data_IF_949001382376
#
_entry.id   IF_949001382376
#
_cell.length_a   1.000
_cell.length_b   1.000
_cell.length_c   1.000
_cell.angle_alpha   90.00
_cell.angle_beta   90.00
_cell.angle_gamma   90.00
#
_symmetry.space_group_name_H-M   'P 1'
#
loop_
_entity.id
_entity.type
_entity.pdbx_description
1 polymer ?
#
# COMPACT_ATOMS: atom_id res chain seq x y z
N UNK A 1 6.58 27.30 27.21
CA UNK A 1 7.17 26.10 26.40
C UNK A 1 6.61 24.86 25.58
N UNK A 2 6.83 24.72 24.52
CA UNK A 2 5.63 23.63 24.12
C UNK A 2 6.33 22.44 24.21
N UNK A 3 5.08 21.42 24.77
CA UNK A 3 5.21 20.18 25.49
C UNK A 3 6.04 19.53 23.81
N UNK A 4 7.38 18.79 24.08
CA UNK A 4 8.17 17.98 23.30
C UNK A 4 7.27 16.98 23.02
N UNK A 5 6.49 17.21 21.84
CA UNK A 5 5.65 15.93 20.96
C UNK A 5 6.32 14.79 21.37
N UNK A 6 5.20 13.33 21.88
CA UNK A 6 5.88 12.28 22.36
C UNK A 6 5.51 11.35 20.84
N UNK A 7 6.02 10.16 21.29
CA UNK A 7 5.87 9.39 20.50
C UNK A 7 4.40 8.78 20.13
N UNK A 8 3.60 9.08 21.45
CA UNK A 8 1.97 9.34 21.51
C UNK A 8 1.28 9.85 20.57
N UNK A 9 1.88 11.27 20.40
CA UNK A 9 1.34 12.13 19.64
C UNK A 9 1.87 12.04 17.82
N UNK A 10 2.37 10.79 17.54
CA UNK A 10 3.04 10.38 16.11
C UNK A 10 1.70 9.77 15.49
N UNK A 11 1.03 10.27 14.63
CA UNK A 11 -0.33 9.16 14.29
C UNK A 11 0.20 8.77 13.13
N UNK A 12 -0.25 6.95 13.27
CA UNK A 12 0.06 5.98 12.01
C UNK A 12 -1.58 5.87 11.31
N UNK A 13 -0.66 5.48 10.05
CA UNK A 13 -2.04 5.42 9.24
C UNK A 13 -2.77 4.14 9.56
N UNK A 14 -4.21 4.36 9.29
CA UNK A 14 -4.64 2.98 9.90
C UNK A 14 -4.60 1.67 9.28
N UNK A 15 -4.35 2.05 7.53
CA UNK A 15 -4.85 0.84 7.26
C UNK A 15 -3.70 0.99 5.50
N UNK A 16 -2.80 -0.19 4.92
CA UNK A 16 -2.13 -0.22 3.83
C UNK A 16 -3.03 1.11 3.08
N UNK A 17 -3.71 1.02 2.25
CA UNK A 17 -4.56 1.98 1.77
C UNK A 17 -4.87 3.31 2.39
N UNK A 18 -4.96 3.64 3.27
CA UNK A 18 -4.80 4.89 3.69
C UNK A 18 -3.37 5.49 3.35
N UNK A 19 -2.37 4.89 3.70
CA UNK A 19 -0.93 5.33 3.87
C UNK A 19 -0.44 5.59 2.21
N UNK A 20 -0.79 4.56 1.75
CA UNK A 20 -0.67 4.69 -0.14
C UNK A 20 -1.22 6.01 -0.44
N UNK A 21 -2.16 6.33 -0.21
CA UNK A 21 -3.92 7.35 -0.41
C UNK A 21 -2.98 8.84 0.26
N UNK A 22 -2.41 8.41 1.32
CA UNK A 22 -1.81 10.25 1.94
C UNK A 22 -0.56 10.17 1.18
N UNK A 23 0.43 9.31 0.78
CA UNK A 23 2.05 9.21 -0.16
C UNK A 23 1.36 10.11 -1.26
N UNK A 24 0.40 9.42 -1.74
CA UNK A 24 0.22 9.80 -3.20
C UNK A 24 -0.83 11.53 -2.71
N UNK A 25 -1.08 11.52 -2.34
CA UNK A 25 -1.59 13.23 -2.53
C UNK A 25 -0.72 14.30 -1.85
N UNK A 26 0.48 13.51 -0.93
CA UNK A 26 1.90 14.48 -0.45
C UNK A 26 2.68 14.87 -2.01
N UNK A 27 2.65 13.52 -2.55
CA UNK A 27 3.13 13.67 -4.20
C UNK A 27 2.51 14.75 -4.96
N UNK A 28 1.52 15.01 -5.21
CA UNK A 28 0.71 15.70 -5.52
C UNK A 28 0.49 16.96 -5.27
N UNK A 29 0.87 17.40 -3.93
CA UNK A 29 1.52 18.51 -3.71
C UNK A 29 2.54 19.17 -3.76
N UNK A 30 3.54 18.43 -3.70
CA UNK A 30 5.13 18.52 -4.44
C UNK A 30 5.36 17.93 -3.61
N UNK A 31 5.40 16.99 -2.93
CA UNK A 31 6.67 16.12 -2.03
C UNK A 31 6.75 14.93 -2.50
N UNK A 32 7.55 14.71 -3.31
CA UNK A 32 8.06 14.07 -4.20
C UNK A 32 9.40 13.53 -4.46
N UNK A 33 10.29 14.34 -3.21
CA UNK A 33 11.39 13.86 -3.20
C UNK A 33 11.58 13.04 -1.70
N UNK A 34 11.99 11.81 -1.74
CA UNK A 34 11.76 10.96 -1.10
C UNK A 34 13.48 9.58 -0.66
N UNK A 35 13.05 9.18 0.45
CA UNK A 35 13.68 8.11 1.03
C UNK A 35 13.04 7.28 2.08
N UNK A 36 13.43 6.62 2.31
CA UNK A 36 12.69 5.46 2.61
C UNK A 36 13.76 4.39 3.10
N UNK A 37 13.15 3.59 4.28
CA UNK A 37 14.04 2.23 5.19
C UNK A 37 12.81 1.71 6.12
N UNK A 38 13.78 0.47 6.91
CA UNK A 38 13.20 0.33 7.70
C UNK A 38 13.45 0.20 9.14
N UNK A 39 13.02 0.35 10.90
CA UNK A 39 13.56 0.48 11.78
C UNK A 39 12.58 -1.09 12.83
N UNK A 40 13.41 -1.28 13.51
CA UNK A 40 13.37 -2.17 14.51
C UNK A 40 11.88 -1.25 15.56
N UNK A 41 10.86 -2.19 16.06
CA UNK A 41 10.13 -1.20 16.58
C UNK A 41 10.64 -0.91 17.86
N UNK A 42 11.56 -1.42 18.52
CA UNK A 42 11.84 -0.96 19.99
C UNK A 42 13.24 0.60 19.65
N UNK A 43 13.48 0.67 18.74
CA UNK A 43 14.47 1.53 17.86
C UNK A 43 13.40 2.67 17.28
N UNK A 44 12.09 2.24 17.39
CA UNK A 44 11.19 3.35 16.30
C UNK A 44 10.76 5.18 17.21
N UNK A 45 10.88 4.95 18.65
CA UNK A 45 10.58 6.25 19.30
C UNK A 45 11.85 7.07 19.45
N UNK A 46 13.06 6.21 19.10
CA UNK A 46 14.50 7.23 19.05
C UNK A 46 14.61 7.72 18.23
N UNK A 47 14.24 6.98 16.76
CA UNK A 47 14.06 7.17 15.42
C UNK A 47 13.54 8.63 15.38
N UNK A 48 12.37 8.81 15.96
CA UNK A 48 11.42 9.69 15.84
C UNK A 48 12.36 10.90 16.30
N UNK A 49 12.27 10.60 17.15
CA UNK A 49 13.22 11.81 18.27
C UNK A 49 14.28 12.30 17.39
N UNK A 50 14.83 11.69 16.24
CA UNK A 50 16.82 11.67 15.77
C UNK A 50 15.31 12.60 14.39
N UNK A 51 14.48 12.11 13.67
CA UNK A 51 13.91 13.09 12.62
C UNK A 51 13.26 14.12 13.27
N UNK A 52 12.45 14.19 14.17
CA UNK A 52 12.34 15.44 14.89
C UNK A 52 13.13 16.57 14.90
N UNK A 53 14.20 16.77 15.71
CA UNK A 53 15.38 16.77 16.14
C UNK A 53 16.05 17.48 14.48
N UNK A 54 16.26 16.61 13.28
CA UNK A 54 17.03 16.87 11.96
C UNK A 54 15.76 17.50 10.99
N UNK A 55 14.73 17.69 11.46
CA UNK A 55 13.72 17.85 10.05
C UNK A 55 12.89 18.34 10.42
N UNK A 56 12.00 19.05 9.71
CA UNK A 56 10.89 20.11 10.22
C UNK A 56 9.54 19.37 9.93
N UNK A 57 9.65 17.95 9.91
CA UNK A 57 8.35 17.09 10.05
C UNK A 57 7.15 17.10 11.11
N UNK A 58 7.47 18.05 12.03
CA UNK A 58 6.43 18.77 13.04
C UNK A 58 5.63 19.50 12.90
N UNK A 59 5.96 20.71 11.57
CA UNK A 59 5.15 21.78 11.28
C UNK A 59 3.97 22.00 11.13
N UNK A 60 2.67 22.58 11.43
CA UNK A 60 1.87 23.21 11.22
C UNK A 60 1.65 23.11 9.61
N UNK A 61 -0.05 23.10 9.16
CA UNK A 61 0.12 23.60 7.96
C UNK A 61 0.36 25.28 7.65
N UNK A 62 0.34 25.91 8.53
CA UNK A 62 0.42 27.56 8.22
C UNK A 62 1.87 27.76 8.32
N UNK A 63 2.45 26.77 9.73
CA UNK A 63 4.15 26.97 9.86
C UNK A 63 4.94 26.51 8.16
N UNK A 64 4.19 25.55 7.96
CA UNK A 64 4.53 24.66 6.50
C UNK A 64 4.47 25.78 5.02
N UNK A 65 3.12 26.51 5.16
CA UNK A 65 3.53 27.62 4.47
C UNK A 65 4.06 28.60 4.10
N UNK A 66 4.36 28.69 5.42
CA UNK A 66 5.38 30.07 5.52
C UNK A 66 6.77 29.94 5.69
N UNK A 67 6.77 28.34 5.74
CA UNK A 67 8.60 27.67 5.55
C UNK A 67 8.51 28.07 4.02
N UNK A 68 8.02 27.17 3.16
CA UNK A 68 7.44 27.04 1.92
C UNK A 68 7.59 28.51 0.59
N UNK A 69 6.40 29.69 1.58
CA UNK A 69 6.75 31.17 1.16
C UNK A 69 8.28 31.49 1.32
N UNK A 70 9.22 31.27 2.79
CA UNK A 70 10.56 31.68 2.41
C UNK A 70 11.61 30.94 2.14
N UNK A 71 10.81 30.10 0.65
CA UNK A 71 12.23 28.88 -0.14
C UNK A 71 12.25 28.07 0.84
N UNK A 72 11.90 27.32 1.73
CA UNK A 72 12.68 26.18 2.79
C UNK A 72 11.46 24.91 2.31
N UNK A 73 12.34 23.90 2.63
CA UNK A 73 12.00 22.68 1.51
C UNK A 73 10.92 22.41 3.12
N UNK A 74 9.51 21.56 3.25
CA UNK A 74 9.46 20.93 3.87
C UNK A 74 8.94 19.14 3.84
N UNK A 75 9.16 18.61 4.98
CA UNK A 75 9.34 17.31 5.35
C UNK A 75 8.06 16.87 5.99
N UNK A 76 7.74 15.24 5.27
CA UNK A 76 6.84 15.07 6.13
C UNK A 76 7.24 12.96 6.27
N UNK A 77 7.09 12.84 7.67
CA UNK A 77 7.44 11.50 7.91
C UNK A 77 6.38 10.46 7.79
N UNK A 78 6.49 9.67 7.23
CA UNK A 78 5.01 8.65 7.44
C UNK A 78 5.68 7.38 7.90
N UNK A 79 4.69 6.86 8.77
CA UNK A 79 5.39 5.29 9.04
C UNK A 79 4.33 4.37 9.38
N UNK A 80 4.59 3.05 9.06
CA UNK A 80 4.05 1.70 9.00
C UNK A 80 4.46 0.60 8.83
N UNK A 81 3.48 -0.62 9.34
CA UNK A 81 3.93 -1.62 9.73
C UNK A 81 4.69 -2.21 8.74
N UNK A 82 5.80 -2.78 8.81
CA UNK A 82 6.54 -3.31 7.51
C UNK A 82 6.22 -4.83 7.21
N UNK A 83 5.10 -5.25 6.58
CA UNK A 83 4.59 -6.33 5.72
C UNK A 83 5.57 -7.18 5.39
N UNK A 84 6.58 -7.18 5.11
CA UNK A 84 7.54 -7.81 4.66
C UNK A 84 8.69 -8.50 5.49
N UNK A 85 9.26 -7.61 6.73
CA UNK A 85 9.65 -7.86 8.15
C UNK A 85 9.08 -7.81 9.45
N UNK A 86 8.85 -8.94 10.07
CA UNK A 86 8.18 -8.87 11.26
C UNK A 86 8.82 -8.13 12.48
N UNK A 87 8.19 -7.29 12.96
CA UNK A 87 8.73 -6.12 14.03
C UNK A 87 9.42 -5.45 13.71
N UNK A 88 8.95 -4.92 12.36
CA UNK A 88 9.94 -3.71 12.14
C UNK A 88 8.50 -2.47 11.37
N UNK A 89 8.75 -1.36 11.32
CA UNK A 89 7.95 -0.71 10.56
C UNK A 89 9.09 0.03 9.43
N UNK A 90 8.19 0.54 8.15
CA UNK A 90 8.53 0.98 7.21
C UNK A 90 8.36 2.15 7.26
N UNK A 91 9.47 3.31 7.19
CA UNK A 91 9.11 4.85 7.28
C UNK A 91 9.25 5.43 5.71
N UNK A 92 8.84 6.44 5.47
CA UNK A 92 9.14 6.96 4.01
C UNK A 92 9.27 8.57 4.17
N UNK A 93 10.34 8.93 4.32
CA UNK A 93 10.74 10.86 4.62
C UNK A 93 10.26 11.62 3.24
N UNK A 94 9.46 11.92 3.03
CA UNK A 94 9.03 12.58 1.76
C UNK A 94 8.93 14.36 2.22
N UNK A 95 9.81 15.10 0.88
CA UNK A 95 9.95 16.06 1.58
C UNK A 95 9.44 16.91 -0.15
N UNK A 96 9.31 18.48 0.13
CA UNK A 96 9.22 19.40 -1.15
C UNK A 96 10.30 19.59 -1.85
N UNK A 97 11.24 20.10 -2.92
CA UNK A 97 12.11 20.55 -3.38
C UNK A 97 12.86 21.78 -2.58
N UNK A 98 12.03 22.61 -2.06
CA UNK A 98 12.68 23.64 -1.79
C UNK A 98 12.89 24.80 -2.35
N UNK A 99 13.56 26.01 -2.27
CA UNK A 99 13.97 26.65 -3.71
C UNK A 99 15.46 27.20 -2.85
N UNK A 100 16.25 27.56 -3.68
CA UNK A 100 18.07 28.02 -3.59
C UNK A 100 17.55 29.37 -2.28
N UNK A 101 18.64 29.24 -1.69
CA UNK A 101 18.38 30.67 -0.92
C UNK A 101 18.79 31.60 -1.86
N UNK A 102 18.20 32.62 -1.67
CA UNK A 102 18.70 33.70 -2.41
C UNK A 102 18.73 34.99 -1.99
N UNK A 103 19.22 36.08 -2.26
CA UNK A 103 19.75 37.21 -1.51
C UNK A 103 18.67 37.97 -1.81
N UNK A 104 17.91 38.60 -0.51
CA UNK A 104 16.21 39.14 -1.03
C UNK A 104 16.90 40.75 -1.55
N UNK A 105 18.06 41.22 -1.77
CA UNK A 105 18.48 42.62 -1.99
C UNK A 105 19.12 42.62 -3.57
N UNK A 106 19.52 41.24 -3.78
CA UNK A 106 20.43 41.47 -4.72
C UNK A 106 19.71 39.88 -5.73
N UNK A 107 18.98 39.45 -5.58
CA UNK A 107 18.49 38.29 -6.55
C UNK A 107 19.45 37.07 -6.76
N UNK A 108 20.82 37.18 -6.25
CA UNK A 108 21.86 36.36 -6.36
C UNK A 108 22.18 34.81 -5.28
N UNK A 109 22.29 33.66 -6.03
CA UNK A 109 22.20 33.10 -5.55
C UNK A 109 23.26 32.75 -3.73
N UNK A 110 22.99 32.67 -2.68
CA UNK A 110 23.55 32.63 -1.37
C UNK A 110 24.76 31.66 -1.29
N UNK A 111 24.48 30.70 -2.10
CA UNK A 111 25.19 29.24 -2.45
C UNK A 111 25.24 28.60 -3.87
N UNK A 112 26.55 28.40 -4.48
CA UNK A 112 26.74 27.62 -5.24
C UNK A 112 26.01 26.38 -5.28
N UNK A 113 25.64 25.59 -3.89
CA UNK A 113 25.10 24.48 -3.90
C UNK A 113 23.45 24.55 -3.94
N UNK A 114 23.17 23.65 -4.89
CA UNK A 114 21.77 23.53 -5.72
C UNK A 114 20.71 23.32 -4.31
N UNK A 115 20.69 23.09 -3.28
CA UNK A 115 19.76 22.88 -2.95
C UNK A 115 19.91 23.79 -1.48
N UNK A 116 19.62 24.47 -0.66
CA UNK A 116 20.10 25.28 0.33
C UNK A 116 19.27 24.77 1.95
N UNK A 117 18.26 23.74 1.58
CA UNK A 117 18.04 23.41 2.77
C UNK A 117 18.73 21.94 2.70
N UNK A 118 18.90 22.05 4.55
CA UNK A 118 19.41 20.95 5.13
C UNK A 118 19.10 19.21 4.97
N UNK A 119 17.97 19.41 4.49
CA UNK A 119 16.63 17.79 4.04
C UNK A 119 17.18 17.39 3.19
N UNK A 120 17.91 17.88 1.76
CA UNK A 120 18.53 17.36 0.42
C UNK A 120 19.75 17.04 0.29
N UNK A 121 20.78 18.04 1.50
CA UNK A 121 22.28 17.81 2.12
C UNK A 121 22.50 16.64 2.82
N UNK A 122 21.52 16.60 3.60
CA UNK A 122 21.90 15.34 4.63
C UNK A 122 21.13 13.99 4.15
N UNK A 123 20.26 14.00 3.41
CA UNK A 123 19.78 12.87 3.00
C UNK A 123 19.84 12.77 1.72
N UNK A 124 20.38 11.62 0.93
CA UNK A 124 20.17 10.94 -0.71
C UNK A 124 18.86 10.70 -1.11
N UNK A 125 18.02 12.29 -1.01
CA UNK A 125 16.58 12.18 -1.61
C UNK A 125 16.08 11.79 -3.24
N UNK A 126 15.68 10.94 -3.31
CA UNK A 126 15.25 10.04 -4.43
C UNK A 126 14.08 11.15 -5.20
N UNK A 127 14.53 11.72 -6.70
CA UNK A 127 13.55 12.14 -7.09
C UNK A 127 12.06 11.25 -7.75
N UNK A 128 11.14 11.29 -7.02
CA UNK A 128 9.74 10.85 -7.55
C UNK A 128 9.40 10.62 -8.90
N UNK A 129 9.82 11.88 -9.80
CA UNK A 129 9.55 11.51 -11.30
C UNK A 129 10.71 10.83 -11.99
N UNK A 130 11.94 10.92 -11.24
CA UNK A 130 12.90 9.87 -12.31
C UNK A 130 13.00 8.44 -11.43
N UNK A 131 12.92 8.29 -10.37
CA UNK A 131 12.59 7.20 -9.16
C UNK A 131 11.11 6.96 -8.74
N UNK A 132 10.55 6.49 -8.51
CA UNK A 132 9.12 5.98 -8.45
C UNK A 132 9.39 5.82 -6.97
N UNK A 133 8.76 6.59 -6.12
CA UNK A 133 8.57 5.88 -4.77
C UNK A 133 7.51 4.31 -4.86
N UNK A 134 8.27 3.41 -3.90
CA UNK A 134 8.22 2.00 -3.97
C UNK A 134 7.63 1.59 -2.58
N UNK A 135 6.19 0.68 -2.46
CA UNK A 135 5.55 0.57 -1.37
C UNK A 135 5.90 -1.05 -1.11
N UNK A 136 6.90 -1.38 -0.23
CA UNK A 136 6.80 -2.62 -0.01
C UNK A 136 7.17 -3.83 -1.18
N UNK A 137 7.99 -3.14 -2.40
CA UNK A 137 8.34 -3.58 -3.56
C UNK A 137 7.21 -4.03 -4.46
N UNK A 138 5.99 -4.03 -4.02
CA UNK A 138 4.52 -4.63 -5.19
C UNK A 138 4.13 -2.99 -5.49
N UNK A 139 3.75 -2.35 -5.44
CA UNK A 139 3.60 -1.09 -5.80
C UNK A 139 4.83 0.18 -6.12
N UNK A 140 4.79 1.05 -6.97
CA UNK A 140 4.90 2.02 -7.17
C UNK A 140 4.25 3.65 -7.44
N UNK A 141 4.94 5.03 -7.33
CA UNK A 141 4.06 5.50 -7.48
C UNK A 141 4.53 6.40 -8.68
N UNK A 142 3.84 6.70 -9.42
CA UNK A 142 4.02 7.48 -10.96
C UNK A 142 2.81 8.77 -11.15
N UNK A 143 3.46 9.73 -11.97
CA UNK A 143 2.86 10.03 -12.52
C UNK A 143 2.42 9.92 -13.95
N UNK A 144 1.23 9.40 -13.96
CA UNK A 144 0.17 9.33 -15.28
C UNK A 144 -0.93 10.30 -15.78
N UNK A 145 -0.58 10.50 -16.82
CA UNK A 145 -1.75 10.86 -17.49
C UNK A 145 -2.84 10.11 -17.92
N UNK A 146 -4.29 9.84 -17.58
CA UNK A 146 -5.26 9.41 -17.68
C UNK A 146 -5.47 9.73 -18.87
N UNK A 147 -5.71 8.13 -19.77
CA UNK A 147 -6.68 7.94 -20.99
C UNK A 147 -7.92 8.27 -20.68
N UNK A 148 -8.17 9.45 -20.91
CA UNK A 148 -9.72 9.79 -20.87
C UNK A 148 -10.30 10.58 -22.00
N UNK A 149 -10.91 10.14 -22.62
CA UNK A 149 -12.06 10.53 -24.17
C UNK A 149 -10.73 11.12 -24.82
N UNK A 150 -10.13 10.44 -25.94
CA UNK A 150 -9.12 10.76 -27.15
C UNK A 150 -9.52 12.26 -27.94
N UNK A 151 -11.10 12.73 -27.36
CA UNK A 151 -11.86 13.65 -28.72
C UNK A 151 -11.68 14.81 -27.61
N UNK A 152 -11.00 14.85 -26.40
CA UNK A 152 -10.67 16.25 -25.39
C UNK A 152 -9.24 16.32 -25.58
N UNK A 153 -8.90 16.78 -26.45
CA UNK A 153 -7.51 17.52 -26.58
C UNK A 153 -6.79 18.50 -25.42
N UNK A 154 -7.40 19.02 -24.53
CA UNK A 154 -6.81 19.88 -23.53
C UNK A 154 -6.35 19.23 -22.56
N UNK A 155 -5.13 19.67 -22.99
CA UNK A 155 -3.84 18.74 -21.44
C UNK A 155 -4.04 18.56 -20.39
N UNK A 156 -4.13 17.02 -20.90
CA UNK A 156 -4.75 16.73 -19.46
C UNK A 156 -3.91 16.92 -18.52
N UNK A 157 -4.21 17.55 -17.19
CA UNK A 157 -2.72 17.09 -16.21
C UNK A 157 -2.51 15.50 -15.74
N UNK A 158 -1.28 15.78 -15.29
CA UNK A 158 -0.35 14.56 -14.65
C UNK A 158 -1.29 14.42 -13.67
N UNK A 159 -1.72 13.47 -13.51
CA UNK A 159 -1.88 12.78 -11.42
C UNK A 159 -1.34 11.58 -11.02
N UNK A 160 -0.59 11.66 -10.18
CA UNK A 160 0.07 10.49 -9.46
C UNK A 160 -0.94 9.78 -8.87
N UNK A 161 -0.75 8.36 -9.53
CA UNK A 161 -0.80 7.32 -9.06
C UNK A 161 -0.16 5.92 -8.65
N UNK A 162 -0.38 5.10 -7.90
CA UNK A 162 -0.16 4.00 -7.99
C UNK A 162 -0.48 3.16 -9.16
N UNK A 163 1.04 1.97 -9.18
CA UNK A 163 0.59 0.73 -10.26
C UNK A 163 1.71 -0.03 -9.72
N UNK A 164 1.32 -1.36 -10.31
CA UNK A 164 2.02 -2.50 -9.64
C UNK A 164 3.76 -2.11 -10.34
N UNK A 165 4.51 -2.59 -9.48
CA UNK A 165 6.00 -2.50 -10.56
C UNK A 165 6.27 -3.66 -11.55
N UNK A 166 7.26 -3.39 -11.99
CA UNK A 166 7.59 -4.18 -13.00
C UNK A 166 7.55 -5.89 -12.97
N UNK A 167 8.39 -6.06 -12.15
CA UNK A 167 8.49 -7.08 -11.57
C UNK A 167 7.09 -8.23 -11.01
N UNK A 168 6.53 -7.09 -10.40
CA UNK A 168 5.26 -7.32 -9.66
C UNK A 168 3.90 -7.80 -10.51
N UNK A 169 4.26 -6.99 -11.83
CA UNK A 169 3.67 -6.77 -12.91
C UNK A 169 3.76 -7.87 -13.97
N UNK A 170 4.53 -8.76 -13.82
CA UNK A 170 5.10 -9.51 -14.71
C UNK A 170 4.87 -11.23 -14.40
N UNK A 171 5.19 -11.22 -13.15
CA UNK A 171 4.84 -12.23 -11.65
C UNK A 171 3.42 -12.46 -12.44
N UNK A 172 2.43 -11.46 -12.01
CA UNK A 172 0.87 -11.60 -12.26
C UNK A 172 0.78 -12.55 -13.53
N UNK A 173 1.21 -11.47 -14.81
CA UNK A 173 0.89 -11.86 -16.09
C UNK A 173 1.31 -12.90 -16.45
N UNK A 174 2.48 -14.10 -15.62
CA UNK A 174 3.10 -15.24 -16.25
C UNK A 174 1.84 -16.11 -15.30
N UNK A 175 1.51 -15.91 -13.92
CA UNK A 175 0.52 -16.57 -13.27
C UNK A 175 -0.85 -16.67 -13.98
N UNK A 176 -1.04 -15.45 -14.88
CA UNK A 176 -2.80 -14.96 -15.06
C UNK A 176 -2.86 -16.16 -17.20
N UNK A 177 -1.76 -15.85 -17.45
CA UNK A 177 -1.90 -16.76 -18.43
C UNK A 177 -1.51 -18.41 -18.23
N UNK A 178 -0.95 -18.60 -17.36
CA UNK A 178 -0.76 -20.17 -17.21
C UNK A 178 -2.31 -20.16 -16.39
N UNK A 179 -3.02 -19.48 -15.92
CA UNK A 179 -4.07 -20.20 -15.09
C UNK A 179 -5.49 -20.56 -16.32
N UNK A 180 -5.19 -19.05 -17.08
CA UNK A 180 -6.24 -18.96 -18.46
C UNK A 180 -5.73 -19.79 -19.65
N UNK A 181 -4.63 -20.83 -19.91
CA UNK A 181 -4.67 -22.02 -20.33
C UNK A 181 -5.03 -23.43 -20.06
N UNK A 182 -5.40 -23.39 -18.27
CA UNK A 182 -5.41 -24.23 -17.37
C UNK A 182 -7.24 -23.90 -17.79
N UNK A 183 -7.53 -23.41 -17.62
CA UNK A 183 -9.23 -22.46 -18.11
C UNK A 183 -9.84 -21.93 -16.90
N UNK A 184 -11.48 -21.12 -17.25
CA UNK A 184 -11.85 -20.16 -16.43
C UNK A 184 -12.15 -20.73 -14.98
N UNK A 185 -11.78 -21.37 -14.17
CA UNK A 185 -12.16 -21.61 -12.87
C UNK A 185 -10.85 -21.59 -12.46
N UNK A 186 -9.73 -21.98 -13.10
CA UNK A 186 -8.31 -21.68 -12.62
C UNK A 186 -7.92 -19.95 -12.67
N UNK A 187 -8.47 -19.20 -13.80
CA UNK A 187 -8.26 -18.07 -13.76
C UNK A 187 -8.60 -17.16 -12.92
N UNK A 188 -10.24 -17.53 -12.48
CA UNK A 188 -10.96 -16.59 -11.49
C UNK A 188 -10.48 -16.84 -10.53
N UNK A 189 -10.04 -17.87 -9.81
CA UNK A 189 -8.88 -18.06 -8.65
C UNK A 189 -7.69 -17.20 -8.89
N UNK A 190 -7.30 -17.42 -9.54
CA UNK A 190 -5.69 -16.30 -9.54
C UNK A 190 -6.30 -15.18 -9.77
N UNK A 191 -7.11 -14.64 -9.83
CA UNK A 191 -7.40 -13.09 -10.53
C UNK A 191 -7.60 -12.55 -8.85
N UNK A 192 -8.31 -13.64 -7.96
CA UNK A 192 -9.25 -12.89 -7.24
C UNK A 192 -8.65 -11.95 -5.95
N UNK A 193 -7.28 -12.44 -5.46
CA UNK A 193 -6.33 -12.13 -5.11
C UNK A 193 -6.14 -10.26 -5.49
N UNK A 194 -6.08 -10.22 -6.73
CA UNK A 194 -5.08 -9.46 -7.09
C UNK A 194 -6.83 -8.28 -7.38
N UNK A 195 -8.13 -9.33 -7.20
CA UNK A 195 -9.15 -7.93 -6.95
C UNK A 195 -9.05 -7.22 -5.52
N UNK A 196 -8.44 -7.75 -4.32
CA UNK A 196 -8.35 -7.03 -2.96
C UNK A 196 -7.28 -6.33 -3.08
N UNK A 197 -6.21 -5.63 -4.14
CA UNK A 197 -5.30 -4.77 -4.49
C UNK A 197 -6.07 -3.83 -3.74
N UNK A 198 -5.45 -2.59 -3.41
CA UNK A 198 -5.65 -0.60 -3.47
C UNK A 198 -6.03 -0.48 -4.42
N UNK A 199 -7.69 -0.13 -5.20
CA UNK A 199 -7.96 -0.20 -6.17
C UNK A 199 -7.76 1.39 -7.25
N UNK A 200 -6.39 1.86 -6.41
CA UNK A 200 -5.90 3.10 -7.49
C UNK A 200 -5.89 2.58 -8.87
N UNK A 201 -6.18 3.93 -9.63
CA UNK A 201 -6.70 4.18 -11.17
C UNK A 201 -5.29 3.42 -11.90
N UNK A 202 -4.35 3.82 -11.62
CA UNK A 202 -3.14 3.26 -12.19
C UNK A 202 -3.31 1.63 -12.05
N UNK A 203 -3.51 1.06 -10.75
CA UNK A 203 -3.73 -0.48 -10.36
C UNK A 203 -4.97 -0.79 -11.05
N UNK A 204 -6.05 -0.28 -11.43
CA UNK A 204 -7.17 -0.87 -11.77
C UNK A 204 -6.81 -0.89 -13.30
N UNK A 205 -6.35 -0.15 -14.26
CA UNK A 205 -5.26 0.00 -15.39
C UNK A 205 -4.24 -1.47 -15.76
N UNK A 206 -3.66 -1.42 -14.30
CA UNK A 206 -3.13 -2.62 -14.62
C UNK A 206 -3.44 -4.12 -14.49
N UNK A 207 -4.51 -3.91 -13.69
CA UNK A 207 -5.38 -4.94 -13.74
C UNK A 207 -6.00 -5.22 -14.93
N UNK A 208 -7.32 -4.27 -15.84
CA UNK A 208 -7.55 -4.64 -16.74
C UNK A 208 -7.01 -5.34 -17.99
N UNK A 209 -5.70 -4.51 -17.90
CA UNK A 209 -4.43 -4.78 -19.39
C UNK A 209 -3.91 -6.48 -18.49
N UNK A 210 -4.13 -6.60 -17.21
CA UNK A 210 -3.72 -8.34 -17.20
C UNK A 210 -4.82 -9.03 -17.75
N UNK A 211 -6.27 -9.05 -17.48
CA UNK A 211 -7.17 -9.47 -18.00
C UNK A 211 -7.34 -9.97 -19.21
N UNK A 212 -7.29 -8.38 -19.73
CA UNK A 212 -7.00 -8.60 -21.54
C UNK A 212 -5.78 -9.28 -22.15
N UNK A 213 -5.06 -9.55 -21.32
CA UNK A 213 -3.81 -10.70 -21.92
C UNK A 213 -4.33 -11.80 -21.70
N UNK A 214 -4.71 -12.52 -20.36
CA UNK A 214 -5.08 -13.98 -20.05
C UNK A 214 -6.48 -13.95 -20.96
N UNK A 215 -7.30 -13.30 -21.28
CA UNK A 215 -7.92 -13.27 -22.95
C UNK A 215 -8.17 -13.92 -23.78
N UNK A 216 -6.92 -13.40 -23.94
CA UNK A 216 -5.86 -13.63 -25.36
C UNK A 216 -5.57 -15.00 -25.14
N UNK A 217 -4.63 -15.23 -24.35
CA UNK A 217 -4.18 -16.31 -23.48
C UNK A 217 -5.04 -18.09 -23.47
N UNK A 218 -6.31 -17.49 -23.01
CA UNK A 218 -7.48 -18.40 -22.73
C UNK A 218 -8.06 -18.44 -24.74
N UNK A 219 -8.16 -17.50 -25.37
CA UNK A 219 -8.98 -17.97 -26.38
C UNK A 219 -7.84 -18.61 -27.45
N UNK A 220 -6.46 -18.39 -27.33
CA UNK A 220 -5.61 -19.14 -28.27
C UNK A 220 -5.63 -20.69 -27.63
N UNK A 221 -5.75 -21.00 -26.27
CA UNK A 221 -5.85 -22.62 -25.99
C UNK A 221 -7.02 -23.15 -26.11
N UNK A 222 -7.77 -22.57 -25.70
CA UNK A 222 -9.32 -22.45 -26.00
C UNK A 222 -10.24 -22.66 -27.29
N UNK A 223 -10.18 -23.00 -28.17
CA UNK A 223 -10.64 -22.14 -29.38
C UNK A 223 -12.28 -22.44 -29.88
N UNK A 224 -12.94 -23.63 -28.79
CA UNK A 224 -13.85 -23.87 -28.75
C UNK A 224 -15.13 -23.27 -27.78
N UNK A 225 -14.23 -22.83 -26.66
CA UNK A 225 -14.75 -22.63 -25.48
C UNK A 225 -15.10 -21.39 -24.96
N UNK A 226 -16.17 -21.04 -24.27
CA UNK A 226 -16.47 -20.05 -24.02
C UNK A 226 -15.65 -18.97 -22.95
N UNK A 227 -14.83 -18.10 -23.31
CA UNK A 227 -14.45 -17.05 -22.51
C UNK A 227 -15.30 -16.55 -21.66
N UNK A 228 -15.29 -16.80 -20.01
CA UNK A 228 -16.04 -16.21 -18.63
C UNK A 228 -15.28 -15.06 -17.99
N UNK A 229 -15.05 -13.86 -18.58
CA UNK A 229 -14.39 -12.52 -17.75
C UNK A 229 -14.36 -13.28 -16.16
N UNK A 230 -13.29 -12.65 -15.68
CA UNK A 230 -13.56 -12.74 -14.51
C UNK A 230 -13.18 -12.10 -13.73
N UNK A 231 -13.23 -10.64 -14.72
CA UNK A 231 -13.33 -9.67 -13.76
C UNK A 231 -15.12 -9.01 -14.03
N UNK A 232 -15.51 -8.03 -12.40
CA UNK A 232 -16.93 -7.56 -12.37
C UNK A 232 -17.06 -6.36 -13.59
N UNK A 233 -18.36 -6.10 -13.98
CA UNK A 233 -18.47 -5.31 -14.99
C UNK A 233 -17.92 -4.10 -14.93
N UNK A 234 -17.67 -3.62 -13.47
CA UNK A 234 -16.98 -2.63 -12.98
C UNK A 234 -15.86 -2.71 -12.48
N UNK A 235 -14.48 -2.49 -12.22
CA UNK A 235 -13.80 -2.18 -11.30
C UNK A 235 -13.60 -1.37 -10.24
N UNK A 236 -13.80 -1.25 -9.20
CA UNK A 236 -14.58 -0.54 -7.94
C UNK A 236 -13.14 0.22 -8.22
N UNK A 237 -13.70 1.66 -7.45
CA UNK A 237 -12.90 2.52 -7.12
C UNK A 237 -12.16 3.09 -5.68
N UNK A 238 -10.98 3.66 -6.02
CA UNK A 238 -10.37 3.18 -4.52
C UNK A 238 -11.53 4.58 -3.78
N UNK A 239 -11.92 4.55 -2.81
CA UNK A 239 -12.81 4.96 -1.57
C UNK A 239 -11.90 6.22 -1.09
N UNK A 240 -12.35 7.47 -1.04
CA UNK A 240 -11.85 8.37 0.18
C UNK A 240 -11.33 7.78 1.40
N UNK A 241 -10.70 7.55 1.70
CA UNK A 241 -9.97 6.79 2.91
C UNK A 241 -9.61 8.02 4.11
N UNK A 242 -10.14 7.67 5.16
CA UNK A 242 -9.49 8.54 6.21
C UNK A 242 -8.29 8.12 6.89
N UNK A 243 -7.07 8.88 6.40
CA UNK A 243 -5.69 8.36 6.79
C UNK A 243 -5.16 8.45 8.41
N UNK A 244 -6.19 9.13 9.29
CA UNK A 244 -5.34 8.85 10.90
C UNK A 244 -6.91 8.79 11.45
N UNK A 245 -6.96 8.09 12.90
CA UNK A 245 -7.85 8.09 13.45
C UNK A 245 -7.22 8.17 14.98
N UNK A 246 -7.07 7.01 15.67
CA UNK A 246 -6.84 6.20 16.54
C UNK A 246 -5.08 5.63 16.82
N UNK A 247 -4.80 5.47 15.85
CA UNK A 247 -3.70 4.88 15.60
C UNK A 247 -2.16 5.96 15.78
N UNK A 248 -1.58 5.29 16.64
CA UNK A 248 0.00 5.84 17.41
C UNK A 248 0.85 5.19 17.08
N UNK A 249 2.32 5.68 16.96
CA UNK A 249 3.29 4.79 17.35
C UNK A 249 3.84 4.15 18.37
N UNK A 250 3.02 4.57 19.48
CA UNK A 250 2.91 4.21 20.85
C UNK A 250 2.59 2.67 20.57
N UNK A 251 0.87 2.91 20.93
CA UNK A 251 -0.15 1.77 20.26
C UNK A 251 0.24 1.17 19.23
N UNK A 252 0.98 1.15 18.10
CA UNK A 252 2.21 0.28 16.73
C UNK A 252 3.10 -0.46 17.80
N UNK A 253 3.91 0.64 18.20
CA UNK A 253 4.99 -0.26 19.25
C UNK A 253 4.21 -1.60 20.16
N UNK A 254 3.65 -1.10 20.71
CA UNK A 254 3.22 -2.19 21.30
C UNK A 254 2.61 -3.29 20.82
N UNK A 255 1.76 -3.18 19.79
CA UNK A 255 1.21 -4.48 18.82
C UNK A 255 2.26 -5.21 18.25
N UNK A 256 3.05 -4.32 17.32
CA UNK A 256 4.40 -5.28 17.46
C UNK A 256 5.43 -6.36 18.30
N UNK A 257 5.27 -5.69 19.43
CA UNK A 257 6.04 -6.11 20.56
C UNK A 257 4.95 -7.64 21.10
N UNK A 258 3.78 -7.26 21.05
CA UNK A 258 3.18 -8.47 21.67
C UNK A 258 3.34 -9.55 20.58
N UNK A 259 3.11 -9.35 19.25
CA UNK A 259 3.12 -9.98 17.93
C UNK A 259 4.88 -10.70 18.14
N UNK A 260 5.80 -10.12 18.08
CA UNK A 260 7.18 -10.49 18.45
C UNK A 260 7.08 -11.57 19.61
N UNK A 261 6.75 -11.53 20.86
CA UNK A 261 6.40 -12.18 21.73
C UNK A 261 5.65 -13.25 21.35
N UNK A 262 4.59 -13.31 21.00
CA UNK A 262 3.35 -14.73 20.78
C UNK A 262 4.03 -15.51 19.15
N UNK A 263 4.61 -14.92 18.75
CA UNK A 263 5.48 -15.73 17.31
C UNK A 263 6.91 -16.51 17.95
N UNK A 264 7.46 -15.87 19.24
CA UNK A 264 8.54 -16.79 19.51
C UNK A 264 7.87 -17.11 20.66
N UNK A 265 6.82 -17.29 21.32
CA UNK A 265 6.14 -18.42 21.63
C UNK A 265 5.44 -19.68 20.82
N UNK A 266 5.06 -19.27 19.61
CA UNK A 266 4.77 -20.46 18.70
C UNK A 266 5.85 -20.85 18.37
N UNK A 267 7.12 -20.28 17.73
CA UNK A 267 8.24 -21.10 17.78
C UNK A 267 8.98 -21.86 18.76
N UNK A 268 9.22 -21.38 20.09
CA UNK A 268 9.22 -22.54 21.15
C UNK A 268 8.10 -23.72 21.16
N UNK A 269 7.05 -23.47 21.35
CA UNK A 269 6.34 -24.65 20.96
C UNK A 269 5.82 -25.16 20.12
N UNK A 270 6.51 -24.97 18.65
CA UNK A 270 6.88 -25.85 17.87
C UNK A 270 8.27 -26.80 17.63
N UNK A 271 8.99 -26.06 18.31
CA UNK A 271 9.79 -27.12 18.64
C UNK A 271 10.39 -27.76 19.74
N UNK A 272 9.62 -27.45 20.63
CA UNK A 272 9.35 -28.78 21.64
C UNK A 272 8.57 -29.57 21.40
N UNK A 273 7.35 -29.29 20.05
CA UNK A 273 6.46 -30.22 19.92
C UNK A 273 7.18 -31.15 19.38
N UNK A 274 8.55 -30.77 17.79
CA UNK A 274 9.31 -31.74 17.32
C UNK A 274 10.34 -32.26 18.31
N UNK A 275 10.63 -32.13 19.19
CA UNK A 275 11.37 -32.67 20.47
C UNK A 275 11.24 -33.94 21.02
N UNK A 276 9.75 -33.69 21.38
CA UNK A 276 8.73 -34.72 22.22
C UNK A 276 8.47 -35.86 20.91
N UNK A 277 8.88 -35.93 19.91
CA UNK A 277 8.45 -37.16 19.09
C UNK A 277 7.23 -37.00 18.52
N UNK A 278 6.56 -35.77 18.83
CA UNK A 278 5.11 -35.79 18.09
C UNK A 278 5.68 -35.22 16.60
N UNK A 279 5.25 -36.42 15.76
CA UNK A 279 5.30 -35.72 14.08
C UNK A 279 4.68 -34.82 13.98
N UNK A 280 5.37 -33.95 13.39
CA UNK A 280 4.41 -32.80 12.92
C UNK A 280 3.32 -33.33 11.87
N UNK A 281 2.02 -33.35 12.09
CA UNK A 281 1.15 -33.93 11.27
C UNK A 281 1.26 -32.57 9.88
N UNK A 282 2.03 -32.86 8.94
CA UNK A 282 2.09 -32.03 7.46
C UNK A 282 0.53 -31.95 7.12
N UNK A 283 -0.16 -30.82 8.16
CA UNK A 283 -1.08 -30.02 7.20
C UNK A 283 -0.21 -29.35 6.19
N UNK A 284 -0.15 -29.22 5.23
CA UNK A 284 0.09 -28.38 4.40
C UNK A 284 -0.53 -27.03 4.81
N UNK A 285 -0.58 -26.11 5.34
CA UNK A 285 -1.41 -25.26 5.24
C UNK A 285 -0.75 -24.21 4.26
N UNK A 286 -1.66 -23.95 2.97
CA UNK A 286 -1.09 -23.11 1.97
C UNK A 286 -1.73 -21.13 2.65
N UNK A 287 -0.24 -21.31 3.87
CA UNK A 287 -0.53 -19.73 4.32
C UNK A 287 0.75 -19.06 4.81
N UNK A 288 1.24 -18.88 3.91
CA UNK A 288 2.53 -18.12 3.65
C UNK A 288 2.07 -16.72 2.61
N UNK A 289 0.79 -16.89 1.95
CA UNK A 289 0.52 -15.44 1.50
C UNK A 289 -0.97 -14.68 1.73
N UNK A 290 -1.70 -15.36 3.14
CA UNK A 290 -3.04 -14.77 3.43
C UNK A 290 -2.84 -13.73 4.66
N UNK A 291 -2.20 -13.13 4.71
CA UNK A 291 -2.04 -12.40 6.26
C UNK A 291 -2.47 -11.03 5.71
N UNK A 292 -3.10 -10.62 5.17
CA UNK A 292 -4.44 -9.56 4.91
C UNK A 292 -5.57 -9.84 4.92
N UNK A 293 -6.42 -10.64 6.20
CA UNK A 293 -7.54 -10.45 6.05
C UNK A 293 -7.98 -10.59 7.62
N UNK A 294 -7.99 -9.95 8.45
CA UNK A 294 -9.35 -10.02 8.97
C UNK A 294 -8.98 -9.10 10.24
N UNK A 295 -10.71 -8.63 10.43
CA UNK A 295 -11.36 -7.63 11.06
C UNK A 295 -12.64 -8.31 11.36
N UNK A 296 -13.34 -8.86 12.11
CA UNK A 296 -14.55 -9.45 12.07
C UNK A 296 -15.70 -8.76 12.69
N UNK A 297 -17.18 -9.13 12.14
CA UNK A 297 -17.70 -9.85 12.75
C UNK A 297 -19.12 -9.90 11.45
N UNK A 298 -19.85 -11.26 12.07
CA UNK A 298 -20.90 -12.19 13.04
C UNK A 298 -21.99 -11.19 13.32
N UNK A 299 -22.96 -11.25 12.97
CA UNK A 299 -24.29 -11.87 14.21
C UNK A 299 -25.28 -12.84 13.56
N UNK A 300 -25.26 -14.10 14.37
CA UNK A 300 -25.97 -14.97 14.09
C UNK A 300 -27.32 -15.35 14.20
N UNK A 301 -27.98 -16.46 13.65
CA UNK A 301 -29.35 -16.52 14.23
C UNK A 301 -30.15 -17.24 12.71
N UNK A 302 -30.40 -18.60 13.00
CA UNK A 302 -30.25 -19.51 13.66
C UNK A 302 -31.86 -20.77 13.82
N UNK A 303 -31.67 -21.92 12.94
CA UNK A 303 -32.88 -22.87 13.21
C UNK A 303 -33.66 -22.83 12.32
N UNK A 304 -34.22 -23.59 11.86
CA UNK A 304 -34.55 -25.26 11.76
C UNK A 304 -35.57 -26.19 11.04
N UNK A 305 -35.21 -27.09 10.82
CA UNK A 305 -35.91 -28.44 10.71
C UNK A 305 -37.08 -28.62 10.14
N UNK A 306 -37.85 -29.56 9.63
CA UNK A 306 -37.58 -30.72 8.92
C UNK A 306 -38.86 -30.87 7.79
N UNK A 307 -39.09 -31.88 7.07
CA UNK A 307 -39.88 -33.19 6.80
C UNK A 307 -41.16 -32.73 6.02
N UNK A 308 -41.90 -33.21 5.22
CA UNK A 308 -42.89 -33.71 4.96
C UNK A 308 -44.00 -33.96 4.17
N UNK A 309 -44.31 -34.90 2.61
CA UNK A 309 -45.17 -35.35 2.01
C UNK A 309 -45.77 -34.35 1.26
N UNK A 310 -46.85 -34.30 0.41
CA UNK A 310 -46.94 -35.97 -0.56
C UNK A 310 -48.17 -35.39 -1.07
N UNK A 311 -47.81 -36.46 -2.88
CA UNK A 311 -48.54 -36.33 -3.72
C UNK A 311 -49.77 -35.49 -4.10
N UNK A 312 -50.00 -34.96 -5.47
CA UNK A 312 -51.44 -34.58 -6.14
C UNK A 312 -51.43 -34.57 -7.15
N UNK A 313 -52.01 -35.55 -8.29
CA UNK A 313 -52.47 -35.81 -9.83
C UNK A 313 -53.48 -34.66 -9.72
N UNK A 314 -53.75 -34.89 -11.09
CA UNK A 314 -55.00 -34.55 -11.89
C UNK A 314 -55.05 -33.01 -12.47
N UNK A 315 -55.13 -32.66 -13.95
CA UNK A 315 -55.85 -33.46 -14.83
C UNK A 315 -56.05 -32.69 -16.34
N UNK A 316 -56.27 -33.14 -17.48
CA UNK A 316 -56.97 -32.61 -18.34
C UNK A 316 -57.79 -31.11 -18.36
N UNK A 317 -57.63 -29.73 -19.65
CA UNK A 317 -58.27 -30.13 -20.59
C UNK A 317 -56.93 -29.91 -21.77
#
# INVERSE_FOLDING_TARGET
MKAIATDADFLIPQHRAAAMSYLQTLAATGYHYWNTGSVHYEKAAGFLAKMRALYPIDLSPGQRAVAQAKGRANAYLVMFPDGSKTGYIQWFLVATRGRHAVDPLTGELLTDQPFADLIHQREKMKDGHRIPLTWLGHYRLVQHQPVRDPRKKKSQKRVWTWRLTVETYRQWQLRLEQAARIGNTALRKEIEPLLRSPMFSGVRDDIAQLAALAEAAFRKQHKSAAYVSPLPAMLPYMPRVTVYRDGTLFSLVEQLRQQDADDKARAMAASRALLAGAEPRMQFTQSMFMEISNGSSEEEGGSGAVQGHAAGRSGSA
#
